data_IF_343106162898
#
_entry.id   IF_343106162898
#
_cell.length_a   1.000
_cell.length_b   1.000
_cell.length_c   1.000
_cell.angle_alpha   90.00
_cell.angle_beta   90.00
_cell.angle_gamma   90.00
#
_symmetry.space_group_name_H-M   'P 1'
#
loop_
_entity.id
_entity.type
_entity.pdbx_description
1 polymer ?
#
# COMPACT_ATOMS: atom_id res chain seq x y z
N UNK A 1 -7.92 10.47 -10.08
CA UNK A 1 -6.61 10.97 -10.31
C UNK A 1 -5.52 10.31 -9.30
N UNK A 2 -4.33 10.28 -9.46
CA UNK A 2 -3.46 10.07 -8.83
C UNK A 2 -2.67 10.52 -7.31
N UNK A 3 -2.18 9.59 -6.56
CA UNK A 3 -1.94 10.40 -5.33
C UNK A 3 -0.11 10.13 -5.08
N UNK A 4 0.24 10.46 -5.00
CA UNK A 4 1.46 10.37 -4.48
C UNK A 4 2.05 11.39 -3.35
N UNK A 5 2.45 10.65 -2.32
CA UNK A 5 3.68 10.88 -1.65
C UNK A 5 5.06 10.55 -1.79
N UNK A 6 5.95 11.68 -1.21
CA UNK A 6 6.91 11.59 -0.84
C UNK A 6 7.93 11.79 0.14
N UNK A 7 8.85 11.09 0.82
CA UNK A 7 9.66 11.54 1.66
C UNK A 7 11.10 12.15 1.29
N UNK A 8 11.71 12.93 1.31
CA UNK A 8 13.01 13.38 1.08
C UNK A 8 13.78 13.17 2.47
N UNK A 9 15.01 12.50 2.21
CA UNK A 9 15.78 12.57 3.05
C UNK A 9 16.84 13.34 3.37
N UNK A 10 17.81 13.31 4.06
CA UNK A 10 19.09 14.45 4.20
C UNK A 10 19.74 14.95 2.63
N UNK A 11 20.31 15.44 2.04
CA UNK A 11 20.56 15.73 1.01
C UNK A 11 19.69 15.91 -0.34
N UNK A 12 19.11 16.22 -0.20
CA UNK A 12 17.35 16.30 -0.86
C UNK A 12 17.51 14.98 -1.70
N UNK A 13 17.50 13.46 -1.75
CA UNK A 13 17.49 12.23 -1.91
C UNK A 13 16.27 11.88 -1.41
N UNK A 14 15.54 11.34 -2.53
CA UNK A 14 14.02 10.71 -2.20
C UNK A 14 14.71 9.43 -1.38
N UNK A 15 13.85 9.44 -0.10
CA UNK A 15 14.33 8.21 0.66
C UNK A 15 13.06 7.13 0.92
N UNK A 16 11.59 7.73 0.43
CA UNK A 16 10.68 6.84 0.47
C UNK A 16 9.59 7.50 -0.54
N UNK A 17 8.74 6.80 -1.29
CA UNK A 17 7.20 7.53 -1.54
C UNK A 17 5.94 6.35 -2.43
N UNK A 18 5.06 6.94 -1.75
CA UNK A 18 4.40 6.36 -2.08
C UNK A 18 3.10 6.37 -3.18
N UNK A 19 2.52 5.65 -4.22
CA UNK A 19 1.86 5.98 -5.10
C UNK A 19 0.76 5.41 -5.11
N UNK A 20 -0.81 5.66 -5.14
CA UNK A 20 -1.99 5.34 -5.79
C UNK A 20 -2.79 6.20 -5.91
N UNK A 21 -4.39 5.62 -6.56
CA UNK A 21 -4.98 6.80 -6.83
C UNK A 21 -6.68 5.92 -6.32
N UNK A 22 -7.63 6.62 -6.72
CA UNK A 22 -8.88 6.77 -6.20
C UNK A 22 -9.34 5.69 -6.79
N UNK A 23 -9.88 4.49 -6.31
CA UNK A 23 -10.32 3.51 -7.65
C UNK A 23 -11.77 3.79 -8.25
N UNK A 24 -12.14 3.90 -9.40
CA UNK A 24 -12.49 4.74 -10.32
C UNK A 24 -14.16 3.69 -10.13
N UNK A 25 -13.97 2.83 -10.22
CA UNK A 25 -15.63 1.98 -9.58
C UNK A 25 -16.44 1.80 -8.32
N UNK A 26 -15.13 2.72 -7.28
CA UNK A 26 -15.09 3.07 -6.27
C UNK A 26 -14.50 3.73 -5.31
N UNK A 27 -14.68 4.90 -5.40
CA UNK A 27 -13.73 6.43 -5.21
C UNK A 27 -13.50 6.71 -3.59
N UNK A 28 -14.42 6.23 -2.95
CA UNK A 28 -13.86 5.91 -1.36
C UNK A 28 -12.87 4.99 -1.51
N UNK A 29 -11.99 4.06 -2.21
CA UNK A 29 -11.21 3.11 -1.71
C UNK A 29 -10.07 3.72 -2.49
N UNK A 30 -8.88 3.68 -2.01
CA UNK A 30 -7.31 4.00 -2.29
C UNK A 30 -7.06 3.12 -2.38
N UNK A 31 -6.10 2.80 -3.84
CA UNK A 31 -5.76 1.71 -4.01
C UNK A 31 -4.00 1.98 -4.16
N UNK A 32 -3.19 1.50 -3.69
CA UNK A 32 -1.64 1.93 -3.55
C UNK A 32 -1.61 0.78 -4.34
N UNK A 33 -0.32 1.31 -5.51
CA UNK A 33 0.38 0.22 -6.48
C UNK A 33 1.63 0.32 -6.17
N UNK A 34 2.20 1.02 -5.29
CA UNK A 34 3.56 1.40 -5.17
C UNK A 34 4.27 2.02 -3.99
N UNK A 35 5.08 1.26 -3.51
CA UNK A 35 5.71 1.84 -2.03
C UNK A 35 7.09 1.38 -2.27
N UNK A 36 7.98 2.16 -1.93
CA UNK A 36 9.54 2.06 -2.48
C UNK A 36 9.82 2.92 -0.74
N UNK A 37 10.88 2.09 -0.61
CA UNK A 37 11.73 2.67 0.34
C UNK A 37 13.21 2.92 0.22
N UNK A 38 13.87 4.14 0.12
CA UNK A 38 15.20 3.64 0.10
C UNK A 38 16.05 2.40 1.39
N UNK A 39 17.43 2.17 1.12
CA UNK A 39 17.58 0.89 2.10
C UNK A 39 18.13 1.27 3.31
N UNK A 40 18.83 2.71 3.32
CA UNK A 40 19.10 3.72 4.55
C UNK A 40 17.77 3.60 5.78
N UNK A 41 16.87 3.68 5.12
CA UNK A 41 15.81 4.22 5.63
C UNK A 41 14.30 3.53 6.29
N UNK A 42 14.32 2.18 5.70
CA UNK A 42 13.88 0.85 5.38
C UNK A 42 13.70 0.50 7.87
N UNK A 43 12.63 0.10 7.79
CA UNK A 43 12.29 -0.21 9.07
C UNK A 43 11.68 0.99 10.03
N UNK A 44 11.82 2.08 9.45
CA UNK A 44 11.21 3.62 10.28
C UNK A 44 9.82 4.16 9.98
N UNK A 45 8.96 3.21 9.62
CA UNK A 45 7.42 3.56 9.35
C UNK A 45 7.24 4.75 8.30
N UNK A 46 8.06 4.42 7.30
CA UNK A 46 8.09 5.84 6.48
C UNK A 46 6.68 5.56 5.27
N UNK A 47 6.55 4.12 4.73
CA UNK A 47 6.07 3.92 3.99
C UNK A 47 4.37 4.12 5.19
N UNK A 48 4.34 3.49 6.16
CA UNK A 48 3.19 3.80 6.79
C UNK A 48 2.42 5.28 6.90
N UNK A 49 3.98 6.09 6.68
CA UNK A 49 3.37 7.90 6.96
C UNK A 49 3.12 7.93 6.09
N UNK A 50 3.51 7.92 4.71
CA UNK A 50 3.15 8.64 3.78
C UNK A 50 1.97 7.94 2.99
N UNK A 51 1.22 6.94 3.65
CA UNK A 51 0.04 6.39 3.05
C UNK A 51 -0.91 6.87 3.77
N UNK A 52 -0.51 7.51 5.55
CA UNK A 52 -1.06 8.50 6.45
C UNK A 52 -1.21 9.65 6.05
N UNK A 53 -0.36 10.56 5.35
CA UNK A 53 -0.50 11.60 4.89
C UNK A 53 -1.22 11.65 3.46
N UNK A 54 -1.19 10.50 2.30
CA UNK A 54 -2.68 10.74 1.35
C UNK A 54 -3.75 10.55 1.65
N UNK A 55 -4.44 9.65 3.09
CA UNK A 55 -5.46 9.63 3.34
C UNK A 55 -5.74 10.78 4.34
N UNK A 56 -4.22 11.67 4.93
CA UNK A 56 -5.22 12.56 5.95
C UNK A 56 -5.69 13.97 4.37
N UNK A 57 -4.60 14.27 3.62
CA UNK A 57 -4.91 15.15 2.60
C UNK A 57 -6.03 15.27 1.65
N UNK A 58 -6.50 13.82 1.01
CA UNK A 58 -7.68 13.79 -0.12
C UNK A 58 -8.91 13.21 1.26
N UNK A 59 -9.78 13.73 1.37
CA UNK A 59 -10.91 13.44 1.79
C UNK A 59 -11.73 12.48 1.26
N UNK A 60 -12.37 11.25 2.20
CA UNK A 60 -13.80 10.63 1.46
C UNK A 60 -13.24 8.97 1.53
N UNK A 61 -11.79 8.86 1.71
CA UNK A 61 -11.35 7.32 2.01
C UNK A 61 -11.91 6.79 2.98
N UNK A 62 -12.56 6.09 2.68
CA UNK A 62 -13.23 4.90 3.77
C UNK A 62 -12.70 3.78 3.59
N UNK A 63 -11.75 3.34 2.84
CA UNK A 63 -11.04 2.06 2.92
C UNK A 63 -9.69 1.60 1.94
N UNK A 64 -8.41 0.98 2.02
CA UNK A 64 -7.82 0.75 1.28
C UNK A 64 -7.42 -0.44 0.77
N UNK A 65 -6.99 -0.46 -0.29
CA UNK A 65 -6.56 -1.67 -1.25
C UNK A 65 -5.07 -1.64 -2.01
N UNK A 66 -4.34 -3.14 -1.82
CA UNK A 66 -3.21 -2.74 -2.67
C UNK A 66 -3.05 -4.92 -2.91
N UNK A 67 -2.03 -4.65 -3.56
CA UNK A 67 -1.49 -5.72 -4.25
C UNK A 67 -0.27 -6.40 -3.61
N UNK A 68 -0.26 -7.77 -2.45
CA UNK A 68 0.94 -8.32 -1.95
C UNK A 68 1.05 -9.59 -2.53
N UNK A 69 2.34 -9.91 -2.70
CA UNK A 69 2.81 -11.22 -3.21
C UNK A 69 2.70 -12.00 -1.49
N UNK A 70 2.62 -13.68 -1.71
CA UNK A 70 2.78 -13.82 -0.38
C UNK A 70 4.09 -14.07 0.36
N UNK A 71 5.38 -13.88 -0.24
CA UNK A 71 6.43 -13.78 0.49
C UNK A 71 7.42 -12.17 0.76
N UNK A 72 6.52 -11.50 0.40
CA UNK A 72 6.81 -9.67 0.75
C UNK A 72 6.63 -9.07 2.64
N UNK A 73 7.15 -10.20 3.23
CA UNK A 73 6.84 -10.06 4.74
C UNK A 73 6.66 -8.43 5.11
N UNK A 74 7.63 -7.52 4.34
CA UNK A 74 7.79 -6.12 5.08
C UNK A 74 6.42 -5.62 4.57
N UNK A 75 6.11 -6.22 3.26
CA UNK A 75 4.57 -5.06 3.03
C UNK A 75 3.44 -5.51 3.57
N UNK A 76 3.76 -6.71 4.38
CA UNK A 76 2.36 -7.23 4.99
C UNK A 76 2.45 -7.03 6.48
N UNK A 77 4.17 -6.31 6.75
CA UNK A 77 3.64 -5.76 7.90
C UNK A 77 3.33 -4.44 8.29
N UNK A 78 4.16 -3.98 7.23
CA UNK A 78 3.27 -2.36 6.80
C UNK A 78 1.92 -2.37 7.25
N UNK A 79 1.12 -3.14 6.14
CA UNK A 79 -0.34 -2.59 5.96
C UNK A 79 -1.02 -3.57 7.08
N UNK A 80 -0.54 -4.00 7.94
CA UNK A 80 -0.81 -4.69 9.23
C UNK A 80 -1.14 -3.66 10.48
N UNK A 81 0.23 -3.15 10.00
CA UNK A 81 0.42 -1.95 11.09
C UNK A 81 -0.28 -0.78 11.36
N UNK A 82 -0.59 -0.36 9.69
CA UNK A 82 -1.79 0.49 9.60
C UNK A 82 -3.34 0.21 9.77
N UNK A 83 -3.27 -0.83 9.67
CA UNK A 83 -5.43 -1.45 9.90
C UNK A 83 -4.88 -1.41 11.25
N UNK A 84 -3.91 -1.85 12.27
CA UNK A 84 -4.20 -1.98 13.80
C UNK A 84 -3.90 -0.70 14.34
N UNK A 85 -3.16 0.47 13.62
CA UNK A 85 -3.11 1.92 14.02
C UNK A 85 -4.37 2.08 14.30
N UNK A 86 -5.46 2.61 13.41
CA UNK A 86 -6.52 2.86 12.68
C UNK A 86 -7.55 1.68 12.74
N UNK A 87 -7.56 1.17 13.62
CA UNK A 87 -8.57 0.19 13.91
C UNK A 87 -9.54 -0.34 12.90
N UNK A 88 -8.34 -0.90 11.68
CA UNK A 88 -9.26 -0.94 10.36
C UNK A 88 -9.55 -2.52 10.35
N UNK A 89 -10.09 -3.45 9.57
CA UNK A 89 -10.65 -4.80 9.69
C UNK A 89 -9.57 -4.84 8.04
N UNK A 90 -8.72 -5.95 8.31
CA UNK A 90 -8.02 -6.02 7.00
C UNK A 90 -8.40 -7.43 6.32
N UNK A 91 -8.31 -7.39 5.64
CA UNK A 91 -8.80 -9.00 4.68
C UNK A 91 -8.12 -9.26 3.78
N UNK A 92 -7.67 -10.38 3.47
CA UNK A 92 -7.05 -10.77 1.69
C UNK A 92 -7.73 -12.08 1.24
N UNK A 93 -7.76 -11.76 0.07
CA UNK A 93 -7.97 -13.11 -0.77
C UNK A 93 -6.71 -13.29 -1.83
N UNK A 94 -6.37 -14.33 -2.24
CA UNK A 94 -5.57 -15.13 -3.77
C UNK A 94 -6.12 -14.28 -4.49
N UNK A 95 -4.84 -13.73 -5.19
CA UNK A 95 -5.40 -12.76 -6.79
C UNK A 95 -4.23 -13.37 -7.70
N UNK A 96 -5.25 -13.58 -8.79
CA UNK A 96 -4.37 -14.61 -9.95
C UNK A 96 -4.89 -13.88 -11.25
N UNK A 97 -3.58 -13.29 -11.76
CA UNK A 97 -3.88 -12.84 -13.08
C UNK A 97 -3.77 -13.78 -13.99
N UNK A 98 -4.19 -13.91 -15.47
CA UNK A 98 -4.07 -14.29 -16.42
C UNK A 98 -2.67 -14.86 -16.71
N UNK A 99 -2.22 -13.48 -16.60
CA UNK A 99 -0.84 -14.20 -16.64
C UNK A 99 0.06 -15.45 -15.87
N UNK A 100 -0.24 -14.95 -14.81
CA UNK A 100 0.60 -15.48 -13.36
C UNK A 100 -0.38 -17.61 -13.67
N UNK A 101 -1.12 -17.51 -14.13
CA UNK A 101 -1.93 -18.98 -14.42
C UNK A 101 -1.30 -19.78 -15.53
N UNK A 102 -0.59 -19.17 -16.42
CA UNK A 102 0.26 -19.50 -17.25
C UNK A 102 1.71 -19.63 -16.59
N UNK A 103 1.98 -19.28 -16.11
CA UNK A 103 3.59 -19.31 -15.34
C UNK A 103 3.70 -19.53 -14.34
N UNK A 104 4.00 -20.82 -13.74
CA UNK A 104 3.80 -21.08 -12.42
C UNK A 104 5.19 -21.19 -11.86
N UNK A 105 5.64 -19.90 -11.82
CA UNK A 105 6.70 -19.54 -11.13
C UNK A 105 6.35 -18.38 -10.19
N UNK A 106 5.77 -17.72 -10.69
CA UNK A 106 5.30 -16.30 -10.33
C UNK A 106 4.83 -16.58 -8.54
N UNK A 107 4.96 -16.23 -7.46
CA UNK A 107 4.16 -15.93 -6.53
C UNK A 107 2.56 -15.60 -6.36
N UNK A 108 2.02 -16.14 -5.35
CA UNK A 108 0.66 -15.65 -5.43
C UNK A 108 0.35 -14.43 -4.62
N UNK A 109 -0.14 -13.35 -5.80
CA UNK A 109 -0.64 -11.94 -5.26
C UNK A 109 -1.53 -12.59 -4.28
N UNK A 110 -2.04 -11.32 -3.46
CA UNK A 110 -2.53 -11.44 -2.94
C UNK A 110 -3.62 -10.06 -2.87
N UNK A 111 -4.49 -9.82 -2.90
CA UNK A 111 -5.44 -8.49 -2.67
C UNK A 111 -6.10 -8.19 -1.54
N UNK A 112 -5.13 -7.17 -0.93
CA UNK A 112 -5.09 -6.90 0.52
C UNK A 112 -6.39 -5.49 0.71
N UNK A 113 -7.17 -5.69 1.52
CA UNK A 113 -8.19 -4.61 2.02
C UNK A 113 -8.24 -4.21 3.13
N UNK A 114 -7.86 -3.20 3.51
CA UNK A 114 -8.30 -2.17 4.67
C UNK A 114 -10.02 -1.41 4.77
N UNK A 115 -10.94 -2.22 5.33
CA UNK A 115 -11.69 -1.09 5.81
C UNK A 115 -11.80 -0.66 6.96
N UNK A 116 -11.52 0.86 6.91
CA UNK A 116 -11.70 1.36 8.32
C UNK A 116 -13.02 2.11 8.81
N UNK A 117 -13.40 2.22 10.08
CA UNK A 117 -14.58 2.09 10.53
C UNK A 117 -15.52 3.70 10.18
#
# INVERSE_FOLDING_TARGET
AEATAVYEGARERVAAFVSGYRKPDDPQTLFIWQVVTAHHYRGKGLGRLLIETILAEEAGFTALETTITADNQASWRLFESLSNKHAGALQSVPFFTRQEHFNHQHDTEHLVRIQFP
#
